data_IF_585605955331
#
_entry.id   IF_585605955331
#
_cell.length_a   1.000
_cell.length_b   1.000
_cell.length_c   1.000
_cell.angle_alpha   90.00
_cell.angle_beta   90.00
_cell.angle_gamma   90.00
#
_symmetry.space_group_name_H-M   'P 1'
#
loop_
_entity.id
_entity.type
_entity.pdbx_description
1 polymer ?
#
# COMPACT_ATOMS: atom_id res chain seq x y z
N UNK A 1 28.15 -67.39 27.53
CA UNK A 1 28.75 -66.15 28.21
C UNK A 1 27.58 -65.29 26.94
N UNK A 2 26.94 -64.15 27.31
CA UNK A 2 27.12 -63.68 26.32
C UNK A 2 27.14 -61.47 27.05
N UNK A 3 28.25 -61.19 26.69
CA UNK A 3 28.19 -60.01 27.33
C UNK A 3 27.94 -59.07 26.02
N UNK A 4 26.68 -58.55 26.31
CA UNK A 4 25.78 -57.45 25.72
C UNK A 4 26.65 -55.75 25.85
N UNK A 5 27.55 -55.81 24.64
CA UNK A 5 28.26 -54.05 24.78
C UNK A 5 26.90 -53.24 24.39
N UNK A 6 26.74 -52.45 25.27
CA UNK A 6 26.27 -50.97 25.82
C UNK A 6 26.24 -50.09 24.98
N UNK A 7 26.53 -50.07 23.65
CA UNK A 7 26.08 -48.23 23.35
C UNK A 7 26.27 -47.08 24.03
N UNK A 8 27.12 -46.56 24.55
CA UNK A 8 26.61 -45.39 25.51
C UNK A 8 26.83 -44.38 24.47
N UNK A 9 25.40 -43.82 23.66
CA UNK A 9 25.08 -42.65 23.19
C UNK A 9 25.97 -41.37 24.29
N UNK A 10 27.05 -40.95 23.98
CA UNK A 10 27.11 -39.92 25.08
C UNK A 10 26.09 -38.74 23.71
N UNK A 11 25.33 -37.69 24.10
CA UNK A 11 24.73 -36.54 24.08
C UNK A 11 25.93 -35.70 24.05
N UNK A 12 26.04 -35.05 23.38
CA UNK A 12 27.20 -33.97 23.73
C UNK A 12 26.05 -32.92 23.82
N UNK A 13 25.58 -32.72 24.70
CA UNK A 13 25.16 -31.00 25.14
C UNK A 13 26.01 -30.38 24.15
N UNK A 14 25.96 -29.12 22.69
CA UNK A 14 26.71 -28.66 22.10
C UNK A 14 26.72 -27.32 22.68
N UNK A 15 27.74 -27.26 23.62
CA UNK A 15 28.01 -26.27 24.48
C UNK A 15 27.91 -25.18 23.65
N UNK A 16 27.17 -24.49 23.15
CA UNK A 16 26.96 -23.04 22.15
C UNK A 16 28.01 -22.07 22.68
N UNK A 17 29.02 -21.64 21.95
CA UNK A 17 29.90 -21.12 22.95
C UNK A 17 29.35 -19.40 22.79
N UNK A 18 29.84 -19.63 24.26
CA UNK A 18 29.01 -18.37 24.35
C UNK A 18 29.04 -16.66 23.60
N UNK A 19 30.34 -17.02 22.20
CA UNK A 19 30.97 -15.94 21.37
C UNK A 19 30.05 -16.03 20.37
N UNK A 20 29.24 -17.15 20.32
CA UNK A 20 28.26 -17.73 19.31
C UNK A 20 26.36 -16.83 19.77
N UNK A 21 26.00 -16.60 20.91
CA UNK A 21 25.65 -16.23 21.42
C UNK A 21 25.38 -14.66 21.42
N UNK A 22 26.55 -14.26 21.57
CA UNK A 22 27.06 -12.59 21.68
C UNK A 22 26.84 -11.71 20.01
N UNK A 23 27.25 -12.58 18.97
CA UNK A 23 27.61 -12.62 18.05
C UNK A 23 25.75 -12.28 17.09
N UNK A 24 24.92 -13.37 17.91
CA UNK A 24 23.55 -13.31 17.41
C UNK A 24 23.12 -12.48 18.19
N UNK A 25 23.08 -12.31 19.62
CA UNK A 25 22.57 -10.43 19.98
C UNK A 25 22.81 -9.08 19.03
N UNK A 26 23.98 -9.06 18.75
CA UNK A 26 24.63 -8.33 18.34
C UNK A 26 23.46 -8.10 16.52
N UNK A 27 23.76 -8.98 15.97
CA UNK A 27 23.05 -9.08 14.43
C UNK A 27 22.12 -8.74 14.74
N UNK A 28 20.98 -9.10 15.50
CA UNK A 28 19.44 -8.97 15.90
C UNK A 28 19.41 -7.62 15.88
N UNK A 29 20.46 -7.57 16.82
CA UNK A 29 20.41 -5.20 17.25
C UNK A 29 20.65 -4.87 15.79
N UNK A 30 21.13 -4.89 15.17
CA UNK A 30 21.71 -4.33 13.96
C UNK A 30 20.24 -4.95 12.94
N UNK A 31 19.85 -5.64 12.84
CA UNK A 31 18.68 -6.11 12.16
C UNK A 31 17.12 -5.01 12.41
N UNK A 32 16.82 -5.03 14.09
CA UNK A 32 16.03 -4.17 14.41
C UNK A 32 16.13 -2.54 13.92
N UNK A 33 17.46 -2.24 14.29
CA UNK A 33 17.49 -0.63 13.88
C UNK A 33 17.77 -0.42 12.44
N UNK A 34 17.90 -1.56 11.59
CA UNK A 34 17.93 -1.86 10.03
C UNK A 34 16.24 -1.29 9.16
N UNK A 35 15.37 -2.38 10.74
CA UNK A 35 13.68 -2.22 9.99
C UNK A 35 13.57 -0.95 10.36
N UNK A 36 13.64 -0.32 12.10
CA UNK A 36 12.87 1.07 11.99
C UNK A 36 13.27 2.03 11.16
N UNK A 37 14.42 1.84 10.66
CA UNK A 37 14.91 3.24 9.57
C UNK A 37 14.14 2.89 8.19
N UNK A 38 13.98 1.84 7.93
CA UNK A 38 13.35 1.30 6.43
C UNK A 38 11.84 1.21 6.92
N UNK A 39 11.09 1.16 7.94
CA UNK A 39 9.73 1.25 7.79
C UNK A 39 9.36 3.31 8.27
N UNK A 40 10.47 3.65 9.03
CA UNK A 40 10.23 5.08 9.16
C UNK A 40 10.31 6.00 8.17
N UNK A 41 11.28 5.57 6.93
CA UNK A 41 11.00 5.86 5.33
C UNK A 41 10.00 5.80 4.48
N UNK A 42 9.44 4.41 4.20
CA UNK A 42 8.60 3.64 3.51
C UNK A 42 6.94 4.51 3.85
N UNK A 43 6.76 4.58 5.35
CA UNK A 43 5.98 5.33 6.05
C UNK A 43 5.58 6.90 5.89
N UNK A 44 6.15 7.54 5.56
CA UNK A 44 6.13 8.82 4.43
C UNK A 44 5.82 8.50 3.16
N UNK A 45 6.52 7.90 1.96
CA UNK A 45 6.13 8.24 0.96
C UNK A 45 4.87 7.23 0.82
N UNK A 46 4.18 6.15 1.88
CA UNK A 46 2.92 5.95 1.33
C UNK A 46 1.87 6.71 1.51
N UNK A 47 2.21 7.66 2.67
CA UNK A 47 0.90 9.10 3.48
C UNK A 47 0.80 9.95 1.95
N UNK A 48 1.60 10.46 1.37
CA UNK A 48 2.08 10.97 -0.08
C UNK A 48 1.35 10.57 -1.16
N UNK A 49 1.15 9.23 -1.80
CA UNK A 49 0.39 8.38 -2.22
C UNK A 49 -0.99 8.39 -2.26
N UNK A 50 -1.20 7.98 -1.07
CA UNK A 50 -2.77 8.42 -0.48
C UNK A 50 -3.36 9.52 -0.95
N UNK A 51 -2.84 10.55 -0.38
CA UNK A 51 -3.64 11.84 -0.70
C UNK A 51 -3.16 12.34 -2.07
N UNK A 52 -2.85 11.74 -3.44
CA UNK A 52 -2.81 11.80 -4.25
C UNK A 52 -3.67 10.83 -5.20
N UNK A 53 -4.11 9.42 -4.65
CA UNK A 53 -5.20 8.90 -5.07
C UNK A 53 -6.47 9.21 -4.72
N UNK A 54 -6.73 10.02 -3.30
CA UNK A 54 -8.41 10.65 -3.51
C UNK A 54 -9.14 11.54 -4.23
N UNK A 55 -8.28 12.29 -5.35
CA UNK A 55 -8.86 12.52 -6.35
C UNK A 55 -9.25 11.64 -7.20
N UNK A 56 -8.72 10.23 -7.80
CA UNK A 56 -9.50 9.42 -8.88
C UNK A 56 -10.34 8.94 -8.21
N UNK A 57 -11.40 9.34 -7.25
CA UNK A 57 -12.96 8.81 -6.85
C UNK A 57 -13.67 8.15 -8.45
N UNK A 58 -13.88 7.14 -8.55
CA UNK A 58 -13.97 6.80 -10.20
C UNK A 58 -15.60 6.77 -10.38
N UNK A 59 -16.25 7.48 -9.25
CA UNK A 59 -17.36 8.17 -9.32
C UNK A 59 -17.73 9.79 -9.39
N UNK A 60 -16.95 10.34 -9.34
CA UNK A 60 -16.67 12.03 -9.10
C UNK A 60 -16.63 12.48 -11.00
N UNK A 61 -17.70 13.31 -11.24
CA UNK A 61 -17.86 13.43 -12.80
C UNK A 61 -16.41 14.62 -12.72
N UNK A 62 -15.85 15.04 -12.21
CA UNK A 62 -14.60 16.44 -12.48
C UNK A 62 -13.60 15.74 -11.69
N UNK A 63 -12.51 15.17 -12.76
CA UNK A 63 -11.48 14.94 -13.01
C UNK A 63 -10.32 15.48 -12.98
N UNK A 64 -9.63 15.96 -12.60
CA UNK A 64 -8.58 17.40 -12.61
C UNK A 64 -7.88 16.50 -14.12
N UNK A 65 -7.12 17.06 -15.06
CA UNK A 65 -6.56 16.76 -16.16
C UNK A 65 -7.32 16.10 -17.10
N UNK A 66 -8.60 15.94 -17.05
CA UNK A 66 -9.81 15.64 -17.89
C UNK A 66 -10.70 16.80 -18.52
N UNK A 67 -10.92 16.43 -20.08
CA UNK A 67 -12.49 17.39 -20.55
C UNK A 67 -13.68 17.70 -19.56
N UNK A 68 -13.44 16.64 -18.45
CA UNK A 68 -15.12 16.12 -18.14
C UNK A 68 -15.30 17.68 -16.89
N UNK A 69 -16.62 17.78 -16.78
CA UNK A 69 -17.17 18.91 -15.79
C UNK A 69 -18.16 18.72 -15.81
N UNK A 70 -18.48 18.91 -14.60
CA UNK A 70 -20.38 18.99 -13.74
C UNK A 70 -21.02 20.22 -14.18
N UNK A 71 -22.07 19.82 -14.96
CA UNK A 71 -23.08 21.02 -15.16
C UNK A 71 -24.81 20.77 -14.81
N UNK A 72 -25.24 21.80 -14.30
CA UNK A 72 -26.34 21.91 -13.91
C UNK A 72 -27.36 21.59 -15.24
N UNK A 73 -28.13 20.94 -15.41
CA UNK A 73 -29.61 20.94 -16.62
C UNK A 73 -30.21 21.89 -16.87
N UNK A 74 -29.63 23.43 -16.96
CA UNK A 74 -30.79 24.30 -17.23
C UNK A 74 -30.92 24.39 -18.43
N UNK A 75 -32.19 24.71 -19.07
CA UNK A 75 -32.54 24.69 -20.42
C UNK A 75 -32.25 26.22 -20.91
N UNK A 76 -31.51 25.01 -22.28
CA UNK A 76 -30.40 26.05 -23.11
C UNK A 76 -28.72 25.46 -22.49
N UNK A 77 -28.58 24.72 -21.71
CA UNK A 77 -27.05 24.22 -21.65
C UNK A 77 -27.25 22.91 -21.00
N UNK A 78 -27.09 22.15 -22.87
CA UNK A 78 -26.58 21.24 -22.97
C UNK A 78 -25.19 20.82 -23.04
N UNK A 79 -24.88 19.23 -22.83
CA UNK A 79 -23.38 19.16 -23.35
C UNK A 79 -23.15 19.20 -24.41
N UNK A 80 -24.16 18.86 -25.83
CA UNK A 80 -24.18 18.52 -26.80
C UNK A 80 -24.05 20.01 -27.75
N UNK A 81 -24.05 20.96 -27.07
CA UNK A 81 -24.12 22.34 -27.62
C UNK A 81 -22.61 23.34 -27.54
N UNK A 82 -22.13 22.28 -26.77
CA UNK A 82 -20.70 22.55 -26.46
C UNK A 82 -19.66 21.06 -28.01
N UNK A 83 -20.59 20.70 -28.15
CA UNK A 83 -19.62 19.37 -28.96
C UNK A 83 -19.56 18.22 -27.94
N UNK A 84 -20.07 18.07 -27.01
CA UNK A 84 -19.83 17.03 -26.02
C UNK A 84 -20.82 16.24 -25.81
N UNK A 85 -20.61 15.13 -24.70
CA UNK A 85 -21.27 13.74 -24.74
C UNK A 85 -21.93 13.85 -23.03
N UNK A 86 -22.38 13.38 -22.79
CA UNK A 86 -23.41 12.59 -21.24
C UNK A 86 -22.48 11.87 -21.03
N UNK A 87 -22.33 11.80 -20.35
CA UNK A 87 -21.65 10.26 -18.92
C UNK A 87 -22.34 10.14 -17.88
N UNK A 88 -23.25 8.94 -17.80
CA UNK A 88 -24.39 8.62 -16.71
C UNK A 88 -23.71 8.05 -15.95
N UNK A 89 -22.72 7.10 -15.91
CA UNK A 89 -22.47 6.61 -14.45
C UNK A 89 -21.37 7.66 -13.19
N UNK A 90 -21.49 8.90 -13.46
CA UNK A 90 -20.27 9.97 -13.09
C UNK A 90 -21.29 10.68 -12.64
N UNK A 91 -21.13 10.97 -10.30
CA UNK A 91 -22.08 11.58 -10.09
C UNK A 91 -21.43 13.05 -9.71
N UNK A 92 -22.64 14.05 -10.05
CA UNK A 92 -22.37 15.73 -9.43
C UNK A 92 -22.94 15.76 -8.45
N UNK A 93 -22.05 16.65 -6.81
CA UNK A 93 -22.12 16.64 -6.08
C UNK A 93 -23.39 17.82 -5.71
N UNK A 94 -23.72 18.43 -6.82
CA UNK A 94 -24.51 19.80 -7.57
C UNK A 94 -26.63 18.54 -8.03
N UNK A 95 -26.39 17.46 -8.33
CA UNK A 95 -27.33 17.11 -9.03
C UNK A 95 -27.75 17.16 -10.46
N UNK A 96 -26.31 18.03 -11.05
CA UNK A 96 -25.85 18.27 -12.27
C UNK A 96 -25.67 16.67 -13.15
N UNK A 97 -25.86 16.81 -14.95
CA UNK A 97 -24.69 16.02 -14.99
C UNK A 97 -23.56 16.09 -15.82
N UNK A 98 -22.45 15.04 -15.66
CA UNK A 98 -21.82 15.32 -16.57
C UNK A 98 -21.80 14.67 -17.83
N UNK A 99 -20.18 16.59 -18.39
CA UNK A 99 -20.13 16.21 -19.77
C UNK A 99 -18.71 16.21 -19.80
N UNK A 100 -18.39 15.67 -21.10
CA UNK A 100 -16.98 15.43 -21.43
C UNK A 100 -17.27 15.92 -22.98
N UNK A 101 -16.37 17.25 -23.25
CA UNK A 101 -16.01 17.71 -24.24
C UNK A 101 -14.25 17.06 -25.32
#
# INVERSE_FOLDING_TARGET
MNKGYKNHSRKKAQELSLQTIVVAALVLVVLIVIVIIFTGKTGQTAKQIDKTAEPFQSKLCEIPGTPRTCRNNVIGDSCEERGGFVIQDAECPLGGVCCSV
#
